data_IF_236376651501
#
_entry.id   IF_236376651501
#
_cell.length_a   1.000
_cell.length_b   1.000
_cell.length_c   1.000
_cell.angle_alpha   90.00
_cell.angle_beta   90.00
_cell.angle_gamma   90.00
#
_symmetry.space_group_name_H-M   'P 1'
#
loop_
_entity.id
_entity.type
_entity.pdbx_description
1 polymer ?
#
# COMPACT_ATOMS: atom_id res chain seq x y z
N UNK A 1 9.46 8.81 -13.84
CA UNK A 1 10.01 8.70 -12.32
C UNK A 1 8.52 8.88 -11.26
N UNK A 2 8.92 7.65 -10.15
CA UNK A 2 7.47 8.21 -9.40
C UNK A 2 8.34 9.50 -8.29
N UNK A 3 7.32 10.06 -7.87
CA UNK A 3 7.62 11.25 -6.94
C UNK A 3 6.27 11.63 -6.27
N UNK A 4 6.51 12.32 -5.12
CA UNK A 4 5.29 12.88 -4.34
C UNK A 4 4.65 14.04 -4.46
N UNK A 5 5.37 14.71 -5.31
CA UNK A 5 5.14 16.18 -5.41
C UNK A 5 5.17 16.97 -3.93
N UNK A 6 5.95 16.36 -3.44
CA UNK A 6 6.07 17.16 -2.08
C UNK A 6 6.96 18.71 -2.02
N UNK A 7 5.71 19.54 -1.58
CA UNK A 7 5.95 21.10 -1.21
C UNK A 7 6.32 21.83 0.11
N UNK A 8 6.01 20.55 1.02
CA UNK A 8 6.39 20.98 2.56
C UNK A 8 7.91 20.79 2.96
N UNK A 9 8.53 21.27 2.98
CA UNK A 9 10.43 20.65 2.98
C UNK A 9 10.39 19.69 4.48
N UNK A 10 9.70 18.52 4.21
CA UNK A 10 10.11 17.51 5.12
C UNK A 10 10.42 16.61 4.06
N UNK A 11 11.06 15.86 3.86
CA UNK A 11 11.73 15.03 2.73
C UNK A 11 10.97 13.52 3.26
N UNK A 12 10.77 13.01 2.90
CA UNK A 12 9.43 11.90 3.37
C UNK A 12 8.50 11.82 3.99
N UNK A 13 8.16 12.60 4.06
CA UNK A 13 6.62 12.77 4.70
C UNK A 13 5.87 12.35 3.73
N UNK A 14 5.88 11.87 2.43
CA UNK A 14 4.28 11.49 1.96
C UNK A 14 5.15 9.65 1.40
N UNK A 15 4.72 8.78 1.77
CA UNK A 15 4.76 7.20 1.23
C UNK A 15 4.36 6.97 0.07
N UNK A 16 3.59 7.82 -0.27
CA UNK A 16 2.38 7.43 -1.93
C UNK A 16 3.70 7.37 -2.92
N UNK A 17 4.63 8.18 -3.36
CA UNK A 17 5.41 7.90 -4.60
C UNK A 17 6.98 7.43 -4.12
N UNK A 18 6.68 6.66 -4.61
CA UNK A 18 8.62 6.12 -4.72
C UNK A 18 9.08 5.40 -6.25
N UNK A 19 10.35 5.67 -5.88
CA UNK A 19 10.80 4.85 -7.27
C UNK A 19 11.49 3.92 -6.76
N UNK A 20 11.49 2.65 -7.84
CA UNK A 20 12.91 1.48 -7.57
C UNK A 20 13.88 1.92 -8.49
N UNK A 21 15.03 1.78 -8.35
CA UNK A 21 15.95 2.28 -9.04
C UNK A 21 16.83 0.82 -9.28
N UNK A 22 17.22 -0.27 -10.29
CA UNK A 22 18.02 -1.36 -10.31
C UNK A 22 19.46 -0.41 -10.97
N UNK A 23 19.87 -0.48 -10.00
CA UNK A 23 21.49 -0.36 -9.66
C UNK A 23 22.57 -1.94 -9.03
N UNK A 24 23.59 -1.36 -9.82
CA UNK A 24 24.86 -2.87 -9.20
C UNK A 24 24.82 -2.95 -8.25
N UNK A 25 24.91 -1.75 -7.57
CA UNK A 25 25.07 -1.48 -5.78
C UNK A 25 24.59 0.04 -5.44
N UNK A 26 24.36 -0.40 -4.21
CA UNK A 26 24.11 1.06 -3.25
C UNK A 26 25.04 1.94 -3.03
N UNK A 27 25.74 2.53 -4.34
CA UNK A 27 26.28 3.79 -4.35
C UNK A 27 26.08 5.09 -5.50
N UNK A 28 26.32 6.20 -4.70
CA UNK A 28 26.05 7.53 -5.41
C UNK A 28 25.87 7.32 -6.75
N UNK A 29 27.19 7.09 -7.74
CA UNK A 29 27.48 6.43 -8.85
C UNK A 29 26.49 5.68 -9.30
N UNK A 30 26.65 4.48 -8.96
CA UNK A 30 25.74 3.68 -9.99
C UNK A 30 24.41 3.84 -9.91
N UNK A 31 23.46 4.41 -8.49
CA UNK A 31 22.36 5.47 -8.31
C UNK A 31 22.18 6.09 -9.88
N UNK A 32 23.31 7.01 -9.43
CA UNK A 32 22.82 7.99 -10.61
C UNK A 32 22.74 7.60 -12.00
N UNK A 33 23.82 6.00 -12.51
CA UNK A 33 23.78 5.92 -13.84
C UNK A 33 22.34 4.97 -14.14
N UNK A 34 21.97 4.52 -13.06
CA UNK A 34 20.48 3.61 -13.44
C UNK A 34 19.68 4.92 -13.28
N UNK A 35 19.42 5.92 -12.69
CA UNK A 35 18.70 7.04 -13.54
C UNK A 35 18.79 7.47 -14.70
N UNK A 36 19.77 8.13 -14.72
CA UNK A 36 20.56 7.91 -16.00
C UNK A 36 19.98 6.77 -17.42
N UNK A 37 20.17 6.19 -17.31
CA UNK A 37 19.92 4.87 -18.27
C UNK A 37 18.14 4.42 -18.31
N UNK A 38 17.52 5.21 -17.07
CA UNK A 38 16.55 4.96 -16.59
C UNK A 38 15.54 3.82 -16.07
N UNK A 39 16.77 3.00 -15.68
CA UNK A 39 16.65 1.65 -15.03
C UNK A 39 15.78 1.92 -13.41
N UNK A 40 14.12 2.43 -14.13
CA UNK A 40 14.01 2.83 -12.76
C UNK A 40 12.47 2.04 -13.01
N UNK A 41 11.60 1.38 -12.07
CA UNK A 41 10.15 1.48 -11.70
C UNK A 41 9.34 2.81 -10.98
N UNK A 42 8.47 2.74 -10.66
CA UNK A 42 7.64 3.49 -9.63
C UNK A 42 6.48 3.04 -9.64
N UNK A 43 6.33 3.24 -7.89
CA UNK A 43 5.08 2.39 -7.15
C UNK A 43 4.21 3.62 -6.44
N UNK A 44 3.30 3.70 -6.44
CA UNK A 44 2.38 4.67 -5.47
C UNK A 44 1.63 3.78 -4.37
N UNK A 45 1.80 4.08 -2.97
CA UNK A 45 1.37 3.38 -2.06
C UNK A 45 2.53 2.42 -1.40
N UNK A 46 1.87 1.10 -1.65
CA UNK A 46 2.28 0.06 -1.82
C UNK A 46 3.99 -0.12 -2.17
N UNK A 47 4.43 -1.07 -1.47
CA UNK A 47 5.94 -1.32 -2.36
C UNK A 47 5.60 -3.01 -3.40
N UNK A 48 5.20 -2.45 -4.35
CA UNK A 48 5.31 -3.15 -5.51
C UNK A 48 6.70 -3.31 -6.28
N UNK A 49 7.69 -4.80 -6.20
CA UNK A 49 8.72 -4.89 -6.98
C UNK A 49 7.67 -5.17 -8.28
N UNK A 50 8.81 -5.16 -9.71
CA UNK A 50 8.42 -5.37 -10.78
C UNK A 50 9.82 -5.08 -11.07
N UNK A 51 10.39 -6.88 -11.69
CA UNK A 51 10.93 -7.45 -12.30
C UNK A 51 10.37 -7.61 -13.84
N UNK A 52 10.72 -6.64 -15.01
CA UNK A 52 9.99 -6.74 -16.40
C UNK A 52 11.54 -6.40 -17.11
N UNK A 53 11.13 -8.07 -18.32
CA UNK A 53 12.17 -7.66 -19.08
C UNK A 53 11.81 -7.82 -20.58
N UNK A 54 12.29 -6.84 -21.82
CA UNK A 54 11.81 -7.09 -23.06
C UNK A 54 12.92 -7.28 -23.60
N UNK A 55 13.28 -9.09 -23.82
CA UNK A 55 14.28 -9.79 -24.21
C UNK A 55 15.38 -9.68 -23.76
N UNK A 56 15.15 -9.62 -22.81
CA UNK A 56 16.33 -9.60 -21.64
C UNK A 56 17.04 -8.08 -21.16
N UNK A 57 16.52 -7.25 -21.93
CA UNK A 57 17.20 -6.25 -21.72
C UNK A 57 15.33 -5.19 -20.35
N UNK A 58 16.51 -4.53 -19.72
CA UNK A 58 15.80 -3.82 -18.78
C UNK A 58 15.01 -2.62 -19.25
N UNK A 59 14.16 -2.09 -18.25
CA UNK A 59 13.29 -0.84 -18.56
C UNK A 59 14.10 0.25 -19.00
N UNK A 60 14.19 1.02 -19.99
CA UNK A 60 14.81 1.92 -20.10
C UNK A 60 15.58 1.85 -21.71
N UNK A 61 16.29 1.02 -21.53
CA UNK A 61 16.72 0.20 -22.47
C UNK A 61 16.10 0.16 -23.95
N UNK A 62 16.90 0.50 -25.00
CA UNK A 62 16.88 0.20 -26.62
C UNK A 62 16.68 -1.02 -27.35
N UNK A 63 15.77 -1.69 -27.43
CA UNK A 63 15.70 -3.59 -28.47
C UNK A 63 15.08 -2.69 -29.45
N UNK A 64 16.28 -3.49 -30.13
CA UNK A 64 16.16 -3.62 -31.48
C UNK A 64 15.95 -5.30 -32.09
N UNK A 65 14.65 -5.02 -33.98
CA UNK A 65 14.62 -6.35 -33.96
C UNK A 65 12.99 -6.44 -34.16
N UNK A 66 12.62 -7.28 -34.83
CA UNK A 66 11.17 -7.72 -34.42
C UNK A 66 10.26 -8.75 -33.57
N UNK A 67 11.28 -9.70 -33.05
CA UNK A 67 10.85 -10.56 -32.24
C UNK A 67 10.51 -9.62 -30.69
N UNK A 68 9.50 -9.74 -29.66
CA UNK A 68 9.64 -9.17 -28.32
C UNK A 68 9.08 -10.22 -28.05
N UNK A 69 9.87 -11.00 -26.50
CA UNK A 69 9.59 -11.54 -25.94
C UNK A 69 9.51 -10.82 -24.25
N UNK A 70 8.52 -10.97 -23.31
CA UNK A 70 7.84 -9.96 -22.04
C UNK A 70 8.19 -10.89 -21.30
N UNK A 71 9.30 -10.64 -20.62
CA UNK A 71 9.33 -11.01 -18.86
C UNK A 71 8.99 -10.28 -17.51
N UNK A 72 8.19 -11.12 -17.08
CA UNK A 72 7.34 -10.33 -16.01
C UNK A 72 7.47 -11.13 -14.92
N UNK A 73 7.91 -10.43 -13.50
CA UNK A 73 7.76 -11.12 -12.19
C UNK A 73 7.29 -9.90 -11.24
N UNK A 74 6.02 -9.90 -10.74
CA UNK A 74 5.65 -8.78 -9.85
C UNK A 74 4.87 -9.75 -8.63
N UNK A 75 5.92 -8.97 -7.59
CA UNK A 75 5.74 -8.99 -6.38
C UNK A 75 5.28 -7.95 -5.36
N UNK A 76 3.77 -7.83 -4.91
CA UNK A 76 3.15 -6.55 -4.21
C UNK A 76 2.92 -7.18 -2.62
N UNK A 77 2.78 -6.27 -1.85
CA UNK A 77 2.61 -6.40 -0.51
C UNK A 77 1.17 -6.86 0.22
N UNK A 78 0.34 -7.02 -1.11
CA UNK A 78 -0.75 -8.01 -0.52
C UNK A 78 -1.06 -8.04 -2.38
N UNK A 79 -2.65 -9.29 -2.57
CA UNK A 79 -2.93 -9.72 -3.80
C UNK A 79 -2.80 -8.58 -5.10
N UNK A 80 -2.38 -8.98 -5.90
CA UNK A 80 -2.69 -8.03 -7.28
C UNK A 80 -3.61 -8.65 -7.63
N UNK A 81 -4.60 -7.84 -8.07
CA UNK A 81 -5.64 -7.72 -9.08
C UNK A 81 -5.79 -7.69 -10.52
N UNK A 82 -5.04 -6.95 -11.06
CA UNK A 82 -4.47 -7.23 -12.44
C UNK A 82 -3.06 -6.81 -12.87
N UNK A 83 -2.36 -7.13 -13.91
CA UNK A 83 -1.30 -6.07 -14.43
C UNK A 83 -1.42 -6.30 -15.95
N UNK A 84 -1.38 -5.10 -16.54
CA UNK A 84 -1.43 -4.29 -17.53
C UNK A 84 -0.28 -4.21 -18.37
N UNK A 85 0.11 -4.88 -19.52
CA UNK A 85 0.89 -4.50 -20.45
C UNK A 85 0.53 -3.11 -21.35
N UNK A 86 1.21 -2.00 -21.28
CA UNK A 86 0.72 -1.07 -21.96
C UNK A 86 1.77 -0.83 -22.93
N UNK A 87 1.00 -1.14 -24.68
CA UNK A 87 2.20 -0.37 -25.55
C UNK A 87 1.20 1.03 -26.11
N UNK A 88 2.25 1.63 -26.52
CA UNK A 88 1.98 2.98 -27.24
C UNK A 88 0.68 3.72 -26.54
N UNK A 89 0.29 3.98 -25.44
CA UNK A 89 -0.47 3.97 -24.47
C UNK A 89 -1.99 3.12 -24.99
N UNK A 90 -1.83 1.76 -25.17
CA UNK A 90 -2.89 1.22 -25.53
C UNK A 90 -2.63 -0.10 -24.30
N UNK A 91 -3.50 -0.72 -23.81
CA UNK A 91 -3.42 -2.09 -23.15
C UNK A 91 -3.22 -2.78 -24.25
N UNK A 92 -2.30 -4.01 -24.23
CA UNK A 92 -2.21 -5.36 -25.41
C UNK A 92 -2.69 -6.28 -25.08
N UNK A 93 -2.20 -6.40 -23.49
CA UNK A 93 -2.86 -7.38 -22.42
C UNK A 93 -3.00 -7.15 -21.27
N UNK A 94 -4.30 -7.89 -20.51
CA UNK A 94 -4.56 -7.79 -19.17
C UNK A 94 -4.20 -9.24 -18.94
N UNK A 95 -3.21 -9.72 -17.63
CA UNK A 95 -3.20 -10.49 -16.64
C UNK A 95 -4.52 -10.35 -15.45
N UNK A 96 -5.51 -10.88 -15.52
CA UNK A 96 -6.32 -10.67 -14.01
C UNK A 96 -7.07 -11.78 -13.83
N UNK A 97 -7.47 -12.52 -12.72
CA UNK A 97 -8.13 -13.53 -12.10
C UNK A 97 -7.20 -13.68 -11.17
N UNK A 98 -7.62 -15.19 -10.27
CA UNK A 98 -6.96 -15.39 -9.09
C UNK A 98 -5.24 -15.80 -9.45
N UNK A 99 -4.90 -14.25 -9.33
CA UNK A 99 -3.45 -14.31 -9.35
C UNK A 99 -2.91 -14.79 -7.60
N UNK A 100 -3.93 -15.35 -7.47
CA UNK A 100 -3.72 -16.01 -5.65
C UNK A 100 -2.87 -17.08 -6.23
N UNK A 101 -1.99 -17.38 -5.29
CA UNK A 101 -1.85 -19.19 -5.10
C UNK A 101 -3.15 -19.85 -5.01
N UNK A 102 -3.16 -21.10 -5.54
CA UNK A 102 -4.24 -22.05 -5.11
C UNK A 102 -4.71 -21.72 -2.97
N UNK A 103 -5.70 -21.81 -3.17
CA UNK A 103 -6.48 -21.64 -1.88
C UNK A 103 -5.71 -22.65 -0.98
N UNK A 104 -5.04 -22.32 0.01
CA UNK A 104 -4.03 -23.03 1.03
C UNK A 104 -5.52 -24.58 1.32
N UNK A 105 -5.53 -25.63 0.92
CA UNK A 105 -6.33 -26.77 1.88
C UNK A 105 -6.37 -26.59 2.99
N UNK A 106 -7.72 -26.66 3.79
CA UNK A 106 -7.25 -26.38 5.13
C UNK A 106 -8.20 -25.05 5.40
N UNK A 107 -8.52 -25.63 7.10
CA UNK A 107 -9.78 -24.92 7.77
C UNK A 107 -9.31 -23.36 7.91
N UNK A 108 -8.03 -23.42 7.95
CA UNK A 108 -7.48 -21.88 8.77
C UNK A 108 -6.25 -21.39 7.51
N UNK A 109 -6.75 -20.26 7.30
CA UNK A 109 -6.05 -19.79 6.15
C UNK A 109 -5.03 -18.26 7.03
N UNK A 110 -3.75 -18.49 6.40
CA UNK A 110 -3.00 -17.27 6.58
C UNK A 110 -3.04 -16.14 5.79
N UNK A 111 -2.66 -14.83 6.06
CA UNK A 111 -3.53 -13.74 4.57
C UNK A 111 -3.16 -12.65 5.20
N UNK A 112 -2.86 -11.60 4.48
CA UNK A 112 -2.98 -10.22 4.91
C UNK A 112 -3.79 -9.03 4.36
N UNK A 113 -4.76 -8.65 5.26
CA UNK A 113 -5.81 -7.82 5.29
C UNK A 113 -5.67 -6.02 5.48
N UNK A 114 -5.42 -5.95 4.33
CA UNK A 114 -5.63 -3.95 4.42
C UNK A 114 -6.37 -3.83 4.48
N UNK A 115 -6.66 -2.95 5.69
CA UNK A 115 -7.77 -2.15 6.50
C UNK A 115 -7.26 0.08 5.60
N UNK A 116 -8.43 0.22 5.05
CA UNK A 116 -8.34 1.45 4.37
C UNK A 116 -8.96 2.25 5.57
N UNK A 117 -8.54 3.87 5.98
CA UNK A 117 -9.35 4.78 6.66
C UNK A 117 -9.70 5.78 5.62
N UNK A 118 -10.56 6.71 5.58
CA UNK A 118 -10.53 8.13 4.66
C UNK A 118 -11.45 8.50 4.29
N UNK A 119 -11.15 9.54 3.23
CA UNK A 119 -12.55 10.39 2.58
C UNK A 119 -13.49 11.07 3.74
N UNK A 120 -12.72 12.11 4.04
CA UNK A 120 -13.74 12.70 5.04
C UNK A 120 -14.27 14.18 3.74
N UNK A 121 -15.47 14.23 3.74
CA UNK A 121 -16.18 15.15 3.31
C UNK A 121 -16.29 16.62 3.78
N UNK A 122 -16.61 16.60 5.04
CA UNK A 122 -17.18 17.71 5.69
C UNK A 122 -16.12 18.39 7.22
N UNK A 123 -15.08 17.84 7.60
CA UNK A 123 -14.37 18.64 8.34
C UNK A 123 -13.16 18.48 7.17
N UNK A 124 -11.90 19.26 8.37
CA UNK A 124 -10.40 19.41 7.60
C UNK A 124 -9.72 18.22 7.78
N UNK A 125 -9.81 17.31 9.05
CA UNK A 125 -9.48 16.36 9.54
C UNK A 125 -10.57 15.34 9.70
N UNK A 126 -10.34 14.12 9.96
CA UNK A 126 -10.94 13.04 11.18
C UNK A 126 -9.89 12.19 11.51
N UNK A 127 -9.96 12.10 13.04
CA UNK A 127 -9.34 11.61 13.91
C UNK A 127 -9.62 10.74 14.00
N UNK A 128 -8.84 9.19 14.01
CA UNK A 128 -9.67 7.76 13.62
C UNK A 128 -8.75 7.18 14.91
N UNK A 129 -9.77 6.90 15.84
CA UNK A 129 -10.10 6.23 17.26
C UNK A 129 -10.65 5.04 17.06
N UNK A 130 -9.95 3.96 18.04
CA UNK A 130 -10.75 2.88 17.73
C UNK A 130 -9.90 1.03 17.59
N UNK A 131 -10.75 0.11 17.17
CA UNK A 131 -10.16 -1.34 17.10
C UNK A 131 -10.62 -2.18 16.15
N UNK A 132 -9.53 -3.06 15.23
CA UNK A 132 -9.75 -3.74 14.67
C UNK A 132 -9.60 -4.89 15.63
N UNK A 133 -10.86 -6.09 15.49
CA UNK A 133 -10.64 -7.37 15.91
C UNK A 133 -10.78 -8.71 15.25
N UNK A 134 -10.64 -9.86 15.70
CA UNK A 134 -11.26 -10.93 15.25
C UNK A 134 -12.30 -11.43 16.38
N UNK A 135 -13.01 -12.58 15.58
CA UNK A 135 -13.55 -13.60 16.79
C UNK A 135 -13.17 -14.81 16.67
N UNK A 136 -12.22 -15.60 15.99
CA UNK A 136 -11.94 -16.64 15.26
C UNK A 136 -10.17 -16.38 14.86
N UNK A 137 -9.31 -17.32 15.34
CA UNK A 137 -8.24 -17.42 15.13
C UNK A 137 -7.20 -16.61 15.44
N UNK A 138 -6.09 -16.00 15.10
CA UNK A 138 -5.32 -14.76 15.59
C UNK A 138 -4.27 -14.17 14.68
N UNK A 139 -4.60 -12.62 15.41
CA UNK A 139 -3.72 -11.69 14.41
C UNK A 139 -2.31 -11.66 14.82
N UNK A 140 -1.23 -11.93 14.03
CA UNK A 140 -0.05 -12.23 13.61
C UNK A 140 0.71 -11.24 14.08
N UNK A 141 0.72 -9.99 13.18
CA UNK A 141 0.58 -8.82 13.36
C UNK A 141 0.41 -7.77 12.75
N UNK A 142 0.34 -6.45 12.54
CA UNK A 142 -0.37 -5.51 12.49
C UNK A 142 0.59 -4.65 12.32
N UNK A 143 0.89 -4.42 10.85
CA UNK A 143 1.60 -3.53 10.08
C UNK A 143 1.56 -2.09 9.57
N UNK A 144 2.05 -1.15 10.15
CA UNK A 144 1.56 0.32 9.51
C UNK A 144 1.46 0.68 7.92
N UNK A 145 0.90 0.95 7.56
CA UNK A 145 0.51 1.07 5.96
C UNK A 145 0.36 2.61 6.34
N UNK A 146 1.03 3.45 6.76
CA UNK A 146 0.72 4.96 7.04
C UNK A 146 1.01 5.58 6.23
N UNK A 147 0.80 6.95 5.08
CA UNK A 147 0.97 7.47 4.08
C UNK A 147 1.70 9.18 5.01
N UNK A 148 2.49 9.43 4.27
CA UNK A 148 2.75 10.77 5.24
C UNK A 148 4.10 10.22 6.08
N UNK A 149 4.40 11.65 7.05
CA UNK A 149 5.19 11.46 8.32
C UNK A 149 4.42 10.50 9.12
N UNK A 150 5.00 10.00 10.51
CA UNK A 150 4.68 9.56 11.17
C UNK A 150 3.94 10.54 12.55
N UNK A 151 4.17 11.64 12.39
CA UNK A 151 3.11 13.05 12.30
C UNK A 151 3.44 14.14 11.17
N UNK A 152 2.52 14.84 11.09
CA UNK A 152 1.91 16.05 10.61
C UNK A 152 2.12 17.47 10.67
N UNK A 153 2.52 17.80 10.25
CA UNK A 153 2.68 19.53 10.55
C UNK A 153 1.58 19.93 10.57
N UNK A 154 1.54 20.93 11.66
CA UNK A 154 0.14 21.35 12.14
C UNK A 154 -0.16 22.54 10.54
N UNK A 155 -1.26 22.96 10.07
CA UNK A 155 -1.74 23.84 9.58
C UNK A 155 -1.98 24.90 10.04
N UNK A 156 -1.92 26.00 8.72
CA UNK A 156 -2.58 27.78 8.90
C UNK A 156 -3.71 27.40 9.78
N UNK A 157 -2.94 28.36 11.16
CA UNK A 157 -4.45 28.39 11.86
C UNK A 157 -4.37 27.22 13.12
N UNK A 158 -3.50 26.35 13.30
CA UNK A 158 -3.36 25.18 13.98
C UNK A 158 -1.99 25.62 15.05
N UNK A 159 -2.06 25.31 16.35
CA UNK A 159 -0.98 25.42 17.25
C UNK A 159 0.05 24.44 16.71
N UNK A 160 1.38 24.74 16.84
CA UNK A 160 2.87 24.43 16.50
C UNK A 160 2.76 22.69 17.33
N UNK A 161 2.58 22.97 18.76
CA UNK A 161 2.23 21.95 19.86
C UNK A 161 1.37 20.67 19.39
N UNK A 162 0.05 21.12 18.37
CA UNK A 162 -0.70 19.99 17.73
C UNK A 162 0.12 19.49 17.22
N UNK A 163 0.77 18.20 17.39
CA UNK A 163 1.18 17.27 16.52
C UNK A 163 0.08 15.75 16.48
N UNK A 164 -0.07 15.70 14.93
CA UNK A 164 -1.05 14.42 14.90
C UNK A 164 -0.35 13.44 14.24
N UNK A 165 -0.15 12.55 15.18
CA UNK A 165 0.97 11.20 15.27
C UNK A 165 -0.06 9.80 14.67
N UNK A 166 0.30 9.05 13.68
CA UNK A 166 -0.34 7.68 13.47
C UNK A 166 0.32 7.01 14.31
N UNK A 167 -0.27 5.83 14.54
CA UNK A 167 0.03 4.94 15.45
C UNK A 167 -1.12 3.98 15.53
N UNK A 168 -0.50 2.82 15.74
CA UNK A 168 -0.88 1.34 16.28
C UNK A 168 -0.92 1.33 18.00
N UNK A 169 -1.55 1.57 18.24
CA UNK A 169 -1.74 1.59 19.94
C UNK A 169 -1.45 0.55 20.91
N UNK A 170 -1.84 -0.44 20.68
CA UNK A 170 -1.82 -1.96 20.88
C UNK A 170 -2.21 -3.01 20.19
N UNK A 171 -1.31 -3.96 20.50
CA UNK A 171 -1.69 -5.47 19.61
C UNK A 171 -2.01 -6.55 20.34
N UNK A 172 -2.88 -7.16 20.74
CA UNK A 172 -2.71 -8.39 20.96
C UNK A 172 -3.36 -9.48 19.94
N UNK A 173 -3.62 -10.63 20.35
CA UNK A 173 -3.74 -12.20 19.26
C UNK A 173 -5.37 -12.01 18.66
N UNK A 174 -6.09 -10.92 19.36
CA UNK A 174 -7.49 -10.77 18.80
C UNK A 174 -7.79 -9.53 18.52
N UNK A 175 -7.29 -8.52 19.28
CA UNK A 175 -7.84 -7.04 18.66
C UNK A 175 -6.10 -6.07 18.44
N UNK A 176 -6.72 -4.99 17.75
CA UNK A 176 -5.71 -4.41 17.39
C UNK A 176 -6.33 -2.68 17.69
N UNK A 177 -5.50 -1.70 18.59
CA UNK A 177 -6.18 -0.43 18.64
C UNK A 177 -5.20 0.49 17.89
N UNK A 178 -6.18 1.03 17.10
CA UNK A 178 -5.23 2.28 16.31
C UNK A 178 -5.71 3.41 16.94
N UNK A 179 -4.64 5.07 16.84
CA UNK A 179 -4.79 6.21 16.43
C UNK A 179 -4.37 6.76 15.53
N UNK A 180 -4.90 7.16 13.94
CA UNK A 180 -4.82 7.51 12.81
C UNK A 180 -5.43 9.32 12.63
N UNK A 181 -5.08 10.01 11.12
CA UNK A 181 -5.21 10.98 11.28
C UNK A 181 -5.59 11.11 9.82
N UNK A 182 -6.64 11.32 8.95
CA UNK A 182 -6.91 11.69 7.58
C UNK A 182 -7.30 13.23 7.30
N UNK A 183 -7.22 13.39 5.84
CA UNK A 183 -7.19 14.75 5.44
C UNK A 183 -8.18 15.28 4.29
N UNK A 184 -9.49 15.91 4.27
CA UNK A 184 -10.73 16.08 3.40
C UNK A 184 -9.94 16.30 2.32
N UNK A 185 -8.43 17.60 2.18
CA UNK A 185 -7.79 17.96 0.80
C UNK A 185 -6.94 17.37 1.46
N UNK A 186 -6.16 16.43 0.65
CA UNK A 186 -5.33 15.84 0.78
C UNK A 186 -3.46 17.05 0.78
N UNK A 187 -3.32 17.57 1.79
CA UNK A 187 -2.04 18.66 1.12
C UNK A 187 -0.25 17.67 1.67
N UNK A 188 0.66 18.26 1.48
CA UNK A 188 2.01 17.80 1.47
C UNK A 188 2.31 17.07 3.19
N UNK A 189 1.08 16.89 3.88
CA UNK A 189 1.57 16.37 5.10
C UNK A 189 0.58 15.39 5.67
N UNK A 190 -0.68 15.70 5.16
CA UNK A 190 -1.57 14.38 5.80
C UNK A 190 -2.61 14.24 4.39
N UNK A 191 -2.41 12.92 4.10
CA UNK A 191 -3.07 12.09 2.79
C UNK A 191 -4.42 12.21 3.27
N UNK A 192 -4.94 11.69 2.34
CA UNK A 192 -6.86 11.71 2.43
C UNK A 192 -7.04 10.14 3.39
N UNK A 193 -6.25 9.34 2.92
CA UNK A 193 -6.60 8.24 3.14
C UNK A 193 -5.60 7.19 4.09
N UNK A 194 -5.47 6.78 4.94
CA UNK A 194 -4.46 5.96 6.13
C UNK A 194 -4.68 4.07 5.61
N UNK A 195 -4.17 3.46 6.46
CA UNK A 195 -4.00 2.15 6.18
C UNK A 195 -3.59 0.98 6.67
N UNK A 196 -3.89 0.25 7.25
CA UNK A 196 -2.86 -0.79 8.35
C UNK A 196 -3.39 -2.11 7.61
N UNK A 197 -1.94 -3.05 7.54
CA UNK A 197 -2.37 -4.44 7.72
C UNK A 197 -2.42 -5.43 8.47
N UNK A 198 -3.35 -6.25 8.15
CA UNK A 198 -3.23 -7.06 9.54
C UNK A 198 -3.13 -8.58 9.02
N UNK A 199 -1.47 -9.16 9.45
CA UNK A 199 -1.52 -10.42 9.57
C UNK A 199 -2.27 -11.19 9.93
N UNK A 200 -2.97 -12.24 9.66
CA UNK A 200 -4.01 -13.04 10.29
C UNK A 200 -4.39 -14.31 9.89
N UNK A 201 -4.08 -15.58 10.81
CA UNK A 201 -4.51 -16.46 10.45
C UNK A 201 -5.94 -17.48 11.19
N UNK A 202 -6.76 -17.54 10.29
CA UNK A 202 -8.27 -17.56 10.61
C UNK A 202 -8.79 -18.36 9.54
N UNK A 203 -10.12 -19.12 10.25
CA UNK A 203 -11.00 -19.64 9.15
C UNK A 203 -11.78 -18.49 8.36
N UNK A 204 -12.41 -19.18 6.96
CA UNK A 204 -12.71 -18.25 6.56
C UNK A 204 -14.16 -17.71 6.80
N UNK A 205 -14.66 -18.48 7.85
CA UNK A 205 -15.58 -17.98 8.16
C UNK A 205 -15.69 -16.84 9.09
N UNK A 206 -14.45 -17.24 9.40
CA UNK A 206 -14.14 -15.61 11.41
C UNK A 206 -14.22 -14.13 10.49
N UNK A 207 -14.54 -13.58 11.35
CA UNK A 207 -15.29 -12.36 11.11
C UNK A 207 -13.79 -11.23 11.23
N UNK A 208 -13.84 -10.45 10.60
CA UNK A 208 -12.88 -9.09 10.75
C UNK A 208 -13.73 -8.11 11.06
N UNK A 209 -13.83 -7.39 12.27
CA UNK A 209 -14.48 -6.15 12.56
C UNK A 209 -13.78 -4.83 13.07
N UNK A 210 -14.29 -3.85 12.39
CA UNK A 210 -13.75 -2.64 12.07
C UNK A 210 -14.74 -1.69 12.75
N UNK A 211 -14.05 -1.35 14.81
CA UNK A 211 -14.73 -0.09 15.07
C UNK A 211 -13.98 1.27 15.10
N UNK A 212 -15.05 2.25 14.93
CA UNK A 212 -13.96 3.49 14.84
C UNK A 212 -14.72 4.23 14.66
N UNK A 213 -14.67 5.65 15.82
CA UNK A 213 -15.57 6.97 15.61
C UNK A 213 -17.46 6.22 16.12
N UNK A 214 -17.32 5.45 16.44
CA UNK A 214 -18.97 4.55 16.58
C UNK A 214 -19.68 3.99 15.47
N UNK A 215 -19.02 3.68 14.70
CA UNK A 215 -19.05 3.16 12.84
C UNK A 215 -18.45 1.91 13.45
N UNK A 216 -19.14 0.93 12.77
CA UNK A 216 -19.10 -0.19 13.24
C UNK A 216 -19.12 -1.38 11.83
N UNK A 217 -17.86 -2.28 11.37
CA UNK A 217 -18.34 -2.98 9.83
C UNK A 217 -17.56 -4.26 10.37
N UNK A 218 -18.23 -5.07 9.80
CA UNK A 218 -18.42 -6.69 9.78
C UNK A 218 -18.28 -7.68 8.20
N UNK A 219 -16.70 -8.34 8.39
CA UNK A 219 -16.49 -8.46 7.00
C UNK A 219 -16.26 -10.61 7.27
N UNK A 220 -16.22 -11.40 6.67
CA UNK A 220 -15.96 -12.90 6.82
C UNK A 220 -14.78 -12.81 5.92
N UNK A 221 -13.60 -13.38 6.10
CA UNK A 221 -12.62 -13.69 5.58
C UNK A 221 -12.75 -14.26 4.33
N UNK A 222 -13.73 -14.86 4.16
CA UNK A 222 -14.38 -15.59 2.51
C UNK A 222 -14.75 -14.46 1.75
N UNK A 223 -15.32 -13.45 2.44
CA UNK A 223 -16.04 -12.41 1.77
C UNK A 223 -14.88 -11.59 1.36
N UNK A 224 -13.29 -11.10 2.09
CA UNK A 224 -12.42 -10.29 1.83
C UNK A 224 -11.46 -11.35 0.98
N UNK A 225 -11.76 -12.10 0.54
CA UNK A 225 -10.77 -13.00 -0.06
C UNK A 225 -11.51 -12.95 -1.65
N UNK A 226 -13.24 -12.66 -1.52
CA UNK A 226 -13.62 -12.93 -3.22
C UNK A 226 -13.19 -11.55 -3.48
N UNK A 227 -13.03 -10.16 -2.94
CA UNK A 227 -12.81 -9.17 -3.69
C UNK A 227 -12.96 -7.77 -1.98
N UNK A 228 -12.37 -6.52 -2.28
CA UNK A 228 -12.66 -5.78 -1.40
C UNK A 228 -14.00 -5.56 -1.16
N UNK A 229 -13.94 -5.07 0.40
CA UNK A 229 -15.42 -4.31 0.97
C UNK A 229 -15.23 -3.55 1.74
N UNK A 230 -16.71 -2.40 1.12
CA UNK A 230 -16.36 -1.04 2.32
C UNK A 230 -17.87 -1.06 3.35
#
# INVERSE_FOLDING_TARGET
MGSTDQHAGYPGSYGDGRIGILAESLSRDKIWDAMKNRHVCCATGDKINIDFRLNDAFPGDVVRGNSRRIYLNVEGGSCIDYIDIVKNRKCIARLSGPLLPEMPEGDMVRCKVKVDFGWNREEQYVHWQGKLSINKGTINAVEPCFRGAAFTSPQPGESEFETKVNRIVSVTSKDAELDMYSSKNPNTTTPATQAVILDVTMPKDGVITAEFNGKKFEHSLGELLEGSRS
#
